data_IF_830617813139
#
_entry.id   IF_830617813139
#
_cell.length_a   1.000
_cell.length_b   1.000
_cell.length_c   1.000
_cell.angle_alpha   90.00
_cell.angle_beta   90.00
_cell.angle_gamma   90.00
#
_symmetry.space_group_name_H-M   'P 1'
#
loop_
_entity.id
_entity.type
_entity.pdbx_description
1 polymer ?
#
# COMPACT_ATOMS: atom_id res chain seq x y z
N UNK A 1 -2.00 28.13 -5.80
CA UNK A 1 -1.65 27.61 -4.45
C UNK A 1 -1.81 26.17 -4.78
N UNK A 2 -0.71 25.69 -4.25
CA UNK A 2 -0.76 23.81 -4.90
C UNK A 2 -1.40 23.12 -4.31
N UNK A 3 -2.56 22.21 -4.64
CA UNK A 3 -3.29 21.83 -3.84
C UNK A 3 -2.09 19.93 -3.51
N UNK A 4 -1.97 20.24 -1.87
CA UNK A 4 -1.53 18.99 -1.79
C UNK A 4 -1.84 17.22 -1.94
N UNK A 5 -3.04 17.55 -2.37
CA UNK A 5 -3.97 16.31 -2.51
C UNK A 5 -3.31 15.84 -4.29
N UNK A 6 -2.92 17.45 -4.82
CA UNK A 6 -2.16 16.60 -6.47
C UNK A 6 -1.29 16.16 -5.95
N UNK A 7 -0.18 15.76 -5.28
CA UNK A 7 0.76 14.83 -4.88
C UNK A 7 0.36 13.95 -4.02
N UNK A 8 -0.16 13.42 -3.68
CA UNK A 8 -0.58 12.45 -2.50
C UNK A 8 -1.37 12.09 -3.15
N UNK A 9 -1.42 10.27 -2.92
CA UNK A 9 -1.95 9.83 -3.30
C UNK A 9 -3.58 9.93 -3.07
N UNK A 10 -4.62 9.60 -4.26
CA UNK A 10 -5.82 9.83 -3.93
C UNK A 10 -6.60 9.08 -3.09
N UNK A 11 -7.40 9.01 -2.29
CA UNK A 11 -8.32 8.09 -1.17
C UNK A 11 -8.78 6.74 -2.10
N UNK A 12 -9.08 6.54 -3.50
CA UNK A 12 -9.42 5.58 -4.03
C UNK A 12 -8.33 4.27 -3.96
N UNK A 13 -7.17 5.29 -4.80
CA UNK A 13 -5.73 4.32 -4.75
C UNK A 13 -5.59 3.91 -3.51
N UNK A 14 -4.98 4.85 -2.64
CA UNK A 14 -5.01 3.77 -1.31
C UNK A 14 -5.89 2.69 -0.86
N UNK A 15 -7.39 3.57 -0.82
CA UNK A 15 -7.96 2.10 -0.32
C UNK A 15 -8.03 1.03 -1.39
N UNK A 16 -8.13 1.28 -2.43
CA UNK A 16 -7.34 -0.27 -3.49
C UNK A 16 -6.00 -0.32 -3.11
N UNK A 17 -5.52 -0.05 -2.55
CA UNK A 17 -3.91 -0.38 -2.27
C UNK A 17 -4.05 -1.37 -0.78
N UNK A 18 -4.71 -1.10 -0.12
CA UNK A 18 -5.13 -1.53 1.51
C UNK A 18 -5.88 -2.87 1.42
N UNK A 19 -7.03 -2.67 0.57
CA UNK A 19 -7.97 -3.97 0.12
C UNK A 19 -7.12 -4.61 -0.24
N UNK A 20 -6.10 -4.78 -1.42
CA UNK A 20 -5.48 -5.52 -1.91
C UNK A 20 -4.44 -6.14 -1.05
N UNK A 21 -3.79 -5.62 -0.20
CA UNK A 21 -3.07 -6.44 0.61
C UNK A 21 -3.71 -6.93 2.00
N UNK A 22 -4.94 -6.56 2.26
CA UNK A 22 -5.71 -7.36 2.72
C UNK A 22 -6.14 -8.41 2.59
N UNK A 23 -6.54 -8.83 0.94
CA UNK A 23 -7.00 -9.85 0.88
C UNK A 23 -5.69 -11.05 0.61
N UNK A 24 -4.26 -10.44 0.59
CA UNK A 24 -2.98 -10.69 -0.14
C UNK A 24 -2.16 -11.14 1.20
N UNK A 25 -2.69 -10.94 2.33
CA UNK A 25 -1.61 -10.48 3.68
C UNK A 25 -1.19 -12.19 3.81
N UNK A 26 -0.07 -11.87 3.76
CA UNK A 26 1.44 -12.66 4.43
C UNK A 26 1.50 -13.71 2.87
N UNK A 27 0.93 -13.18 1.61
CA UNK A 27 1.17 -13.76 0.57
C UNK A 27 2.75 -13.15 -0.49
N UNK A 28 2.91 -11.86 -0.41
CA UNK A 28 3.76 -11.21 -1.08
C UNK A 28 4.32 -10.21 -0.67
N UNK A 29 6.16 -9.99 -0.83
CA UNK A 29 6.85 -9.04 -0.87
C UNK A 29 6.21 -7.51 -1.49
N UNK A 30 6.72 -6.49 -1.34
CA UNK A 30 6.16 -5.09 -1.67
C UNK A 30 6.58 -5.05 -2.90
N UNK A 31 7.50 -5.99 -3.58
CA UNK A 31 7.40 -5.82 -5.41
C UNK A 31 6.63 -6.80 -5.99
N UNK A 32 6.47 -7.49 -5.74
CA UNK A 32 5.16 -8.66 -5.76
C UNK A 32 4.08 -8.31 -5.87
N UNK A 33 3.77 -7.67 -4.65
CA UNK A 33 2.15 -7.08 -4.27
C UNK A 33 1.94 -5.77 -5.53
N UNK A 34 2.97 -5.08 -5.86
CA UNK A 34 2.81 -3.68 -6.55
C UNK A 34 2.19 -4.18 -8.24
N UNK A 35 3.53 -5.41 -8.47
CA UNK A 35 3.39 -5.82 -9.84
C UNK A 35 1.79 -6.63 -10.04
N UNK A 36 1.20 -7.01 -9.09
CA UNK A 36 -0.36 -7.85 -8.90
C UNK A 36 -1.53 -7.01 -8.48
N UNK A 37 -1.16 -5.53 -8.52
CA UNK A 37 -2.20 -4.41 -8.28
C UNK A 37 -3.65 -4.58 -9.22
N UNK A 38 -4.69 -4.46 -9.02
CA UNK A 38 -5.27 -4.51 -9.98
C UNK A 38 -5.48 -3.63 -10.96
N UNK A 39 -5.13 -1.77 -10.49
CA UNK A 39 -4.53 -1.20 -11.44
C UNK A 39 -3.54 -0.93 -11.40
N UNK A 40 -2.45 -0.34 -12.52
CA UNK A 40 -1.05 -0.12 -11.73
C UNK A 40 -1.25 1.38 -11.51
N UNK A 41 -0.78 1.57 -10.57
CA UNK A 41 0.53 2.45 -9.41
C UNK A 41 1.81 2.90 -9.94
N UNK A 42 2.07 4.04 -9.83
CA UNK A 42 3.61 4.63 -9.93
C UNK A 42 4.19 3.72 -8.60
N UNK A 43 5.42 3.63 -9.04
CA UNK A 43 6.35 3.11 -8.35
C UNK A 43 6.56 3.81 -6.65
N UNK A 44 6.70 4.82 -6.72
CA UNK A 44 7.01 6.30 -6.22
C UNK A 44 5.39 6.51 -5.07
N UNK A 45 4.63 6.49 -5.47
CA UNK A 45 3.36 6.54 -5.10
C UNK A 45 3.01 5.70 -4.19
N UNK A 46 3.09 4.13 -4.81
CA UNK A 46 2.70 2.96 -4.12
C UNK A 46 3.66 3.27 -2.70
N UNK A 47 5.06 3.27 -3.18
CA UNK A 47 5.67 3.77 -1.54
C UNK A 47 5.19 4.54 -0.32
N UNK A 48 4.78 5.48 -0.91
CA UNK A 48 4.61 6.59 0.12
C UNK A 48 3.02 5.53 0.43
N UNK A 49 2.12 4.99 -0.05
CA UNK A 49 0.71 4.37 0.13
C UNK A 49 1.09 3.22 1.25
N UNK A 50 2.13 2.26 1.26
CA UNK A 50 3.03 1.69 2.15
C UNK A 50 3.38 2.42 3.45
N UNK A 51 4.18 3.36 3.15
CA UNK A 51 4.70 4.55 4.55
C UNK A 51 3.16 4.70 5.20
N UNK A 52 2.21 5.44 5.12
CA UNK A 52 1.16 5.57 5.40
C UNK A 52 0.58 4.70 6.23
N UNK A 53 0.34 3.38 5.71
CA UNK A 53 -0.24 2.17 5.50
C UNK A 53 0.59 1.92 7.03
N UNK A 54 1.63 1.41 7.28
CA UNK A 54 2.55 1.14 7.75
C UNK A 54 2.48 2.28 8.97
N UNK A 55 2.45 3.67 8.43
CA UNK A 55 2.61 4.57 9.81
C UNK A 55 1.73 4.87 10.82
N UNK A 56 0.36 4.09 10.15
CA UNK A 56 -0.98 3.73 11.14
C UNK A 56 -1.27 2.88 11.82
N UNK A 57 -0.60 1.93 11.51
CA UNK A 57 -0.42 0.60 11.63
C UNK A 57 -1.59 -0.29 11.40
N UNK A 58 -1.95 0.01 9.80
CA UNK A 58 -3.03 -0.84 9.25
C UNK A 58 -2.23 -2.18 8.28
N UNK A 59 -0.74 -1.90 8.46
CA UNK A 59 0.20 -3.11 7.70
C UNK A 59 1.42 -2.92 8.30
N UNK A 60 2.13 -4.37 8.41
CA UNK A 60 3.29 -4.33 8.82
C UNK A 60 4.37 -5.63 7.77
N UNK A 61 5.41 -5.12 7.60
CA UNK A 61 6.36 -6.00 6.49
C UNK A 61 7.38 -6.89 7.69
N UNK A 62 6.79 -8.27 7.17
CA UNK A 62 7.78 -9.40 8.28
C UNK A 62 9.08 -9.55 8.08
N UNK A 63 9.83 -10.07 8.61
CA UNK A 63 11.17 -10.59 8.86
C UNK A 63 11.47 -11.01 7.43
N UNK A 64 10.75 -11.30 6.54
CA UNK A 64 10.87 -12.00 5.78
C UNK A 64 10.45 -10.90 4.31
N UNK A 65 9.89 -9.59 4.55
CA UNK A 65 10.00 -8.81 4.25
C UNK A 65 8.30 -9.10 3.05
N UNK A 66 7.84 -9.67 3.66
CA UNK A 66 6.31 -9.61 3.25
C UNK A 66 5.00 -8.81 3.79
N UNK A 67 4.26 -8.53 3.00
CA UNK A 67 3.43 -7.41 3.54
C UNK A 67 2.12 -8.57 4.54
N UNK A 68 2.22 -8.25 5.79
CA UNK A 68 1.13 -8.64 6.61
C UNK A 68 -0.09 -7.14 6.66
N UNK A 69 -1.47 -7.83 7.04
CA UNK A 69 -2.65 -7.05 7.20
C UNK A 69 -2.56 -7.05 8.16
N UNK A 70 -2.73 -5.82 9.71
CA UNK A 70 -2.70 -6.36 10.96
C UNK A 70 -3.74 -5.15 11.17
N UNK A 71 -4.44 -4.50 10.79
CA UNK A 71 -5.27 -3.63 11.23
C UNK A 71 -6.84 -4.72 11.46
N UNK A 72 -7.12 -4.54 12.40
CA UNK A 72 -8.36 -5.63 13.17
C UNK A 72 -9.77 -4.52 13.24
#
# INVERSE_FOLDING_TARGET
MENPLARSPNLETVLMVERFIEEHSGEFNRTELWKKLPRKVMWQTYLIILDYLQSINKIAIDKNGILVYIWS
#
